data_IF_537070037228
#
_entry.id   IF_537070037228
#
_cell.length_a   1.000
_cell.length_b   1.000
_cell.length_c   1.000
_cell.angle_alpha   90.00
_cell.angle_beta   90.00
_cell.angle_gamma   90.00
#
_symmetry.space_group_name_H-M   'P 1'
#
loop_
_entity.id
_entity.type
_entity.pdbx_description
1 polymer ?
#
# COMPACT_ATOMS: atom_id res chain seq x y z
N UNK A 1 -35.36 1.45 1.53
CA UNK A 1 -33.96 1.64 2.18
C UNK A 1 -32.77 0.47 1.86
N UNK A 2 -32.13 0.48 1.07
CA UNK A 2 -30.92 -0.41 0.53
C UNK A 2 -30.40 -0.89 1.97
N UNK A 3 -30.40 -2.22 2.37
CA UNK A 3 -29.88 -2.99 3.65
C UNK A 3 -28.50 -3.17 3.11
N UNK A 4 -27.58 -2.30 3.38
CA UNK A 4 -26.56 -2.88 3.44
C UNK A 4 -25.98 -4.49 4.22
N UNK A 5 -26.04 -5.38 3.63
CA UNK A 5 -25.19 -6.74 4.13
C UNK A 5 -23.57 -6.13 4.70
N UNK A 6 -23.22 -5.78 5.60
CA UNK A 6 -22.44 -5.56 6.51
C UNK A 6 -21.34 -7.26 6.20
N UNK A 7 -19.95 -7.28 6.00
CA UNK A 7 -19.39 -8.26 5.45
C UNK A 7 -19.45 -8.91 6.78
N UNK A 8 -19.76 -10.03 7.27
CA UNK A 8 -19.40 -10.75 8.43
C UNK A 8 -17.54 -10.75 8.17
N UNK A 9 -16.88 -9.75 9.25
CA UNK A 9 -15.44 -10.32 9.60
C UNK A 9 -15.36 -11.64 9.93
N UNK A 10 -14.19 -12.28 8.89
CA UNK A 10 -13.91 -13.36 9.62
C UNK A 10 -13.37 -13.28 10.63
N UNK A 11 -13.45 -14.39 11.72
CA UNK A 11 -13.21 -14.44 12.67
C UNK A 11 -11.70 -14.94 13.03
N UNK A 12 -10.93 -13.91 13.55
CA UNK A 12 -9.32 -13.86 13.38
C UNK A 12 -8.88 -15.15 14.33
N UNK A 13 -8.43 -16.14 13.34
CA UNK A 13 -8.26 -17.61 14.04
C UNK A 13 -6.55 -17.92 14.16
N UNK A 14 -6.20 -18.69 14.17
CA UNK A 14 -4.33 -18.94 14.43
C UNK A 14 -3.76 -19.41 13.13
N UNK A 15 -3.23 -18.39 12.74
CA UNK A 15 -2.85 -18.48 11.26
C UNK A 15 -2.94 -16.90 10.42
N UNK A 16 -3.60 -16.14 11.08
CA UNK A 16 -3.77 -14.40 10.51
C UNK A 16 -2.50 -13.84 11.27
N UNK A 17 -2.34 -13.08 10.28
CA UNK A 17 -0.93 -12.48 10.59
C UNK A 17 -1.59 -10.74 10.54
N UNK A 18 -0.92 -9.93 11.94
CA UNK A 18 -1.20 -8.76 12.07
C UNK A 18 -1.02 -7.89 10.86
N UNK A 19 -1.39 -6.72 10.55
CA UNK A 19 -0.63 -5.85 9.15
C UNK A 19 0.38 -5.20 9.75
N UNK A 20 1.37 -5.20 9.04
CA UNK A 20 2.59 -4.76 9.09
C UNK A 20 2.44 -3.33 8.05
N UNK A 21 3.18 -2.73 8.67
CA UNK A 21 3.85 -1.57 7.50
C UNK A 21 4.88 -1.62 6.46
N UNK A 22 4.95 -0.99 5.31
CA UNK A 22 6.04 -1.75 4.93
C UNK A 22 6.56 -0.77 4.64
N UNK A 23 7.98 -0.39 5.02
CA UNK A 23 8.77 0.97 5.44
C UNK A 23 9.65 0.78 3.92
N UNK A 24 10.10 0.85 2.78
CA UNK A 24 11.70 1.43 2.28
C UNK A 24 12.13 1.81 2.91
N UNK A 25 13.43 1.31 2.64
CA UNK A 25 15.15 2.34 3.34
C UNK A 25 15.07 3.65 1.91
N UNK A 26 14.87 4.90 2.81
CA UNK A 26 15.11 5.73 2.27
C UNK A 26 16.66 6.51 2.24
N UNK A 27 16.74 6.82 0.78
CA UNK A 27 18.65 6.62 0.42
C UNK A 27 18.84 8.49 -0.34
N UNK A 28 19.36 9.04 0.61
CA UNK A 28 19.67 10.08 -0.11
C UNK A 28 20.34 10.54 -1.24
N UNK A 29 20.85 9.40 -1.68
CA UNK A 29 21.53 9.90 -3.29
C UNK A 29 20.66 9.48 -4.69
N UNK A 30 19.48 9.13 -4.43
CA UNK A 30 18.57 9.29 -5.36
C UNK A 30 17.04 9.71 -5.20
N UNK A 31 17.21 10.86 -5.19
CA UNK A 31 15.93 11.55 -4.62
C UNK A 31 15.25 12.22 -5.74
N UNK A 32 13.95 12.60 -5.90
CA UNK A 32 13.59 13.40 -7.06
C UNK A 32 14.01 15.15 -6.28
N UNK A 33 13.10 15.98 -7.70
CA UNK A 33 13.85 17.48 -7.77
C UNK A 33 12.90 17.59 -7.13
N UNK A 34 13.03 19.01 -6.34
CA UNK A 34 11.67 19.14 -5.43
C UNK A 34 10.07 19.36 -5.59
N UNK A 35 10.13 20.22 -6.85
CA UNK A 35 8.55 20.20 -7.36
C UNK A 35 8.20 18.84 -8.09
N UNK A 36 9.17 17.64 -8.61
CA UNK A 36 8.16 16.30 -8.11
C UNK A 36 8.03 14.91 -7.27
N UNK A 37 9.03 15.83 -6.19
CA UNK A 37 8.89 15.28 -4.88
C UNK A 37 7.47 16.07 -3.66
N UNK A 38 7.24 17.48 -4.24
CA UNK A 38 6.04 17.95 -3.64
C UNK A 38 4.43 16.91 -4.36
N UNK A 39 4.59 17.05 -5.98
CA UNK A 39 3.39 16.54 -6.49
C UNK A 39 3.38 15.04 -6.13
N UNK A 40 4.54 14.02 -5.56
CA UNK A 40 4.31 12.59 -5.66
C UNK A 40 4.20 12.72 -3.74
N UNK A 41 4.22 13.58 -2.92
CA UNK A 41 4.16 13.86 -1.37
C UNK A 41 5.64 13.01 -0.94
N UNK A 42 6.58 12.62 -1.67
CA UNK A 42 7.22 12.84 -0.84
C UNK A 42 8.81 12.29 -2.19
N UNK A 43 9.83 12.97 -1.76
CA UNK A 43 11.58 12.92 -2.07
C UNK A 43 11.68 11.50 -2.34
N UNK A 44 11.73 10.52 -1.96
CA UNK A 44 12.23 8.90 -2.14
C UNK A 44 11.19 8.40 -2.88
N UNK A 45 11.77 8.03 -3.85
CA UNK A 45 11.43 7.37 -5.35
C UNK A 45 10.89 5.65 -4.54
N UNK A 46 11.85 5.74 -3.72
CA UNK A 46 11.15 3.92 -3.33
C UNK A 46 9.55 4.18 -2.22
N UNK A 47 9.46 5.36 -2.18
CA UNK A 47 8.15 5.11 -1.14
C UNK A 47 7.06 5.82 -2.36
N UNK A 48 7.52 6.39 -3.56
CA UNK A 48 6.14 6.38 -4.54
C UNK A 48 5.45 5.09 -4.88
N UNK A 49 4.61 4.48 -4.34
CA UNK A 49 3.61 3.43 -5.16
C UNK A 49 4.67 2.36 -4.61
N UNK A 50 5.17 1.72 -3.32
CA UNK A 50 6.10 0.84 -2.90
C UNK A 50 5.16 -0.43 -2.89
N UNK A 51 3.81 -0.38 -3.49
CA UNK A 51 3.36 -1.65 -3.04
C UNK A 51 3.40 -2.60 -4.18
N UNK A 52 3.42 -3.80 -4.42
CA UNK A 52 3.64 -4.69 -5.96
C UNK A 52 2.17 -4.10 -6.23
N UNK A 53 2.47 -3.72 -7.65
CA UNK A 53 1.14 -3.77 -8.43
C UNK A 53 0.45 -4.81 -8.51
N UNK A 54 -0.38 -5.17 -7.84
CA UNK A 54 -1.05 -6.50 -7.71
C UNK A 54 -1.38 -6.82 -9.77
N UNK A 55 -1.32 -7.57 -10.36
CA UNK A 55 -2.04 -8.37 -11.56
C UNK A 55 -3.39 -8.26 -10.64
N UNK A 56 -4.32 -7.56 -11.13
CA UNK A 56 -5.92 -7.96 -11.11
C UNK A 56 -5.66 -8.90 -11.66
N UNK A 57 -6.07 -10.02 -10.66
CA UNK A 57 -5.93 -11.61 -10.74
C UNK A 57 -6.55 -11.62 -11.87
N UNK A 58 -6.23 -11.90 -13.08
CA UNK A 58 -6.72 -13.05 -14.23
C UNK A 58 -7.96 -14.35 -13.78
N UNK A 59 -9.14 -13.86 -13.98
CA UNK A 59 -10.49 -14.44 -13.83
C UNK A 59 -10.80 -15.81 -12.93
N UNK A 60 -10.70 -16.02 -12.17
CA UNK A 60 -11.92 -17.51 -11.78
C UNK A 60 -12.39 -17.12 -10.86
#
# INVERSE_FOLDING_TARGET
MKKYSMPVLPQMGPGFKLARAYIPFQIMDKIFEPWKGLMRGTIFPELYDPYPKKKRSDEN
#
